data_IF_771529682632
#
_entry.id   IF_771529682632
#
_cell.length_a   1.000
_cell.length_b   1.000
_cell.length_c   1.000
_cell.angle_alpha   90.00
_cell.angle_beta   90.00
_cell.angle_gamma   90.00
#
_symmetry.space_group_name_H-M   'P 1'
#
loop_
_entity.id
_entity.type
_entity.pdbx_description
1 polymer ?
#
# COMPACT_ATOMS: atom_id res chain seq x y z
N UNK A 1 15.56 7.07 19.26
CA UNK A 1 15.16 7.72 20.60
C UNK A 1 14.22 8.49 20.75
N UNK A 2 14.01 9.39 19.17
CA UNK A 2 13.14 10.71 18.48
C UNK A 2 11.84 10.41 18.49
N UNK A 3 11.54 8.96 18.75
CA UNK A 3 9.78 8.66 18.42
C UNK A 3 9.72 8.64 20.13
N UNK A 4 10.55 8.28 20.61
CA UNK A 4 9.83 7.99 21.85
C UNK A 4 9.73 9.65 22.70
N UNK A 5 10.38 10.19 22.33
CA UNK A 5 9.97 11.96 22.96
C UNK A 5 9.10 12.30 22.19
N UNK A 6 8.61 11.92 20.88
CA UNK A 6 7.50 12.24 20.21
C UNK A 6 6.26 11.82 20.82
N UNK A 7 6.40 10.69 21.44
CA UNK A 7 4.93 10.39 22.12
C UNK A 7 4.83 11.24 23.33
N UNK A 8 6.00 11.09 24.20
CA UNK A 8 5.94 11.81 25.53
C UNK A 8 5.41 13.01 24.99
N UNK A 9 5.53 13.81 23.99
CA UNK A 9 5.76 14.97 24.05
C UNK A 9 4.42 15.22 23.61
N UNK A 10 3.21 14.15 22.91
CA UNK A 10 2.02 13.98 22.37
C UNK A 10 1.28 13.72 23.87
N UNK A 11 1.61 13.52 24.76
CA UNK A 11 0.97 12.96 26.36
C UNK A 11 0.72 13.97 26.55
N UNK A 12 2.26 15.38 26.67
CA UNK A 12 1.99 16.24 27.36
C UNK A 12 1.10 17.27 26.92
N UNK A 13 0.74 17.58 25.45
CA UNK A 13 0.07 18.75 25.01
C UNK A 13 -1.42 18.04 25.57
N UNK A 14 -1.88 16.98 24.81
CA UNK A 14 -3.26 16.20 25.55
C UNK A 14 -3.77 16.24 26.76
N UNK A 15 -2.80 16.04 27.14
CA UNK A 15 -2.73 16.49 28.95
C UNK A 15 -3.19 17.95 29.01
N UNK A 16 -2.82 18.57 28.63
CA UNK A 16 -2.63 20.43 28.80
C UNK A 16 -3.95 20.69 28.12
N UNK A 17 -4.50 19.81 27.17
CA UNK A 17 -6.04 20.09 26.41
C UNK A 17 -7.01 19.82 26.94
N UNK A 18 -6.71 19.10 28.02
CA UNK A 18 -8.13 17.76 28.69
C UNK A 18 -8.16 18.75 30.15
N UNK A 19 -6.84 19.23 30.51
CA UNK A 19 -6.90 20.19 31.76
C UNK A 19 -7.66 21.57 31.45
N UNK A 20 -7.43 21.93 30.31
CA UNK A 20 -8.22 23.58 29.50
C UNK A 20 -9.76 22.89 29.69
N UNK A 21 -9.85 22.18 29.21
CA UNK A 21 -11.58 21.71 29.15
C UNK A 21 -12.20 21.49 30.20
N UNK A 22 -10.99 20.86 31.65
CA UNK A 22 -11.92 20.42 32.96
C UNK A 22 -11.86 21.86 33.44
N UNK A 23 -10.90 22.69 33.09
CA UNK A 23 -11.09 24.61 33.81
C UNK A 23 -12.43 25.47 32.82
N UNK A 24 -12.48 25.28 31.87
CA UNK A 24 -13.74 25.75 31.48
C UNK A 24 -15.06 25.28 31.66
N UNK A 25 -15.20 23.93 32.55
CA UNK A 25 -16.76 23.59 33.18
C UNK A 25 -17.13 24.29 33.74
N UNK A 26 -18.63 25.04 33.40
CA UNK A 26 -19.50 25.65 34.68
C UNK A 26 -20.03 24.32 35.26
N UNK A 27 -19.82 24.39 37.00
CA UNK A 27 -20.02 23.67 37.83
C UNK A 27 -21.91 23.22 38.05
N UNK A 28 -22.92 24.37 36.73
CA UNK A 28 -24.26 24.04 36.54
C UNK A 28 -24.39 23.42 35.26
N UNK A 29 -24.23 21.85 35.06
CA UNK A 29 -24.79 20.90 34.47
C UNK A 29 -24.53 19.47 34.13
N UNK A 30 -25.03 18.74 34.65
CA UNK A 30 -24.97 17.23 34.58
C UNK A 30 -25.09 17.35 32.66
N UNK A 31 -23.58 16.55 32.09
CA UNK A 31 -23.82 16.73 31.02
C UNK A 31 -22.85 15.76 30.64
N UNK A 32 -23.05 14.14 30.48
CA UNK A 32 -22.37 13.24 29.46
C UNK A 32 -21.06 13.81 28.77
N UNK A 33 -19.68 13.07 29.24
CA UNK A 33 -18.07 12.95 28.77
C UNK A 33 -18.66 13.74 26.81
N UNK A 34 -18.12 14.51 26.77
CA UNK A 34 -18.12 15.33 25.43
C UNK A 34 -17.35 14.25 24.58
N UNK A 35 -18.02 13.68 23.50
CA UNK A 35 -17.36 12.78 22.46
C UNK A 35 -16.09 13.39 21.62
N UNK A 36 -15.87 14.69 22.32
CA UNK A 36 -13.94 14.92 21.85
C UNK A 36 -12.97 14.42 22.94
N UNK A 37 -13.76 14.55 24.04
CA UNK A 37 -12.96 14.25 24.94
C UNK A 37 -12.24 12.85 25.65
N UNK A 38 -13.25 11.85 24.95
CA UNK A 38 -13.16 10.54 25.20
C UNK A 38 -11.89 10.11 23.80
N UNK A 39 -12.10 11.07 23.09
CA UNK A 39 -11.12 10.49 21.17
C UNK A 39 -10.12 10.92 21.73
N UNK A 40 -9.79 12.04 23.05
CA UNK A 40 -8.25 12.60 23.32
C UNK A 40 -7.70 11.49 24.14
N UNK A 41 -8.48 10.92 25.57
CA UNK A 41 -8.31 9.97 25.88
C UNK A 41 -7.56 8.78 25.91
N UNK A 42 -8.17 8.42 24.19
CA UNK A 42 -8.11 7.22 23.81
C UNK A 42 -6.61 7.63 22.42
N UNK A 43 -6.42 8.65 22.74
CA UNK A 43 -5.43 9.20 21.67
C UNK A 43 -3.78 9.34 22.63
N UNK A 44 -4.16 9.17 24.16
CA UNK A 44 -3.11 9.18 25.05
C UNK A 44 -3.12 7.73 25.53
N UNK A 45 -4.02 7.10 25.96
CA UNK A 45 -3.73 5.47 26.00
C UNK A 45 -3.16 5.13 24.62
N UNK A 46 -3.31 5.26 23.53
CA UNK A 46 -2.20 4.48 22.41
C UNK A 46 -0.73 5.21 22.73
N UNK A 47 -1.10 6.43 22.86
CA UNK A 47 0.62 6.61 22.76
C UNK A 47 1.13 6.13 23.79
N UNK A 48 0.90 5.95 24.75
CA UNK A 48 1.18 5.44 25.74
C UNK A 48 2.22 4.10 25.88
N UNK A 49 0.40 3.22 24.94
CA UNK A 49 0.97 1.83 24.47
C UNK A 49 2.24 2.05 23.88
N UNK A 50 2.37 2.89 22.62
CA UNK A 50 4.04 3.20 21.67
C UNK A 50 5.28 3.55 22.64
N UNK A 51 4.76 3.91 23.39
CA UNK A 51 6.22 4.90 24.46
C UNK A 51 6.64 3.56 24.86
N UNK A 52 5.82 2.85 25.63
CA UNK A 52 6.07 1.63 26.54
C UNK A 52 6.70 0.66 25.43
N UNK A 53 6.10 0.08 23.97
CA UNK A 53 7.02 -0.22 22.97
C UNK A 53 8.24 -0.06 22.97
N UNK A 54 8.55 1.39 22.79
CA UNK A 54 9.73 1.49 22.79
C UNK A 54 10.51 1.86 23.20
N UNK A 55 10.38 1.97 24.66
CA UNK A 55 11.04 2.21 25.86
C UNK A 55 11.94 0.42 26.11
N UNK A 56 10.91 -0.44 26.09
CA UNK A 56 11.59 -1.78 26.08
C UNK A 56 12.34 -2.29 25.53
N UNK A 57 12.24 -1.73 24.14
CA UNK A 57 13.25 -1.81 23.27
C UNK A 57 14.91 -1.20 23.30
N UNK A 58 15.16 -0.72 24.31
CA UNK A 58 16.60 -0.14 25.09
C UNK A 58 17.50 -1.08 25.80
N UNK A 59 18.77 -1.13 25.11
CA UNK A 59 19.43 -2.25 25.65
C UNK A 59 20.11 -1.91 26.95
N UNK A 60 19.86 -1.68 27.95
CA UNK A 60 20.29 -1.43 29.19
C UNK A 60 19.65 -1.97 30.60
N UNK A 61 19.99 -3.01 31.13
CA UNK A 61 19.91 -3.79 32.68
C UNK A 61 18.36 -4.41 32.79
N UNK A 62 19.14 -5.38 32.79
CA UNK A 62 19.34 -6.71 33.87
C UNK A 62 18.08 -7.46 34.35
N UNK A 63 17.42 -8.52 34.02
CA UNK A 63 17.29 -9.33 35.21
C UNK A 63 17.10 -10.91 34.23
N UNK A 64 17.44 -11.99 35.28
CA UNK A 64 18.09 -12.93 34.48
C UNK A 64 16.80 -14.23 34.81
N UNK A 65 17.54 -15.30 34.01
CA UNK A 65 17.00 -16.81 33.96
C UNK A 65 15.30 -16.86 34.21
N UNK A 66 15.05 -18.51 33.46
CA UNK A 66 15.22 -19.40 33.42
C UNK A 66 15.27 -20.52 32.04
N UNK A 67 16.28 -21.07 31.44
CA UNK A 67 16.61 -22.12 31.92
C UNK A 67 15.80 -23.50 31.20
N UNK A 68 16.01 -24.31 30.56
CA UNK A 68 16.76 -25.46 30.36
C UNK A 68 16.21 -25.90 28.57
N UNK A 69 17.29 -26.59 27.70
CA UNK A 69 18.15 -27.96 27.98
C UNK A 69 19.27 -28.08 26.91
N UNK A 70 20.05 -28.49 27.42
CA UNK A 70 21.31 -29.29 26.68
C UNK A 70 21.58 -29.81 25.49
N UNK A 71 22.09 -29.94 24.61
CA UNK A 71 22.79 -31.16 24.50
C UNK A 71 24.51 -30.20 23.27
N UNK A 72 25.46 -30.41 24.27
CA UNK A 72 26.65 -30.19 23.35
C UNK A 72 27.59 -32.06 23.87
N UNK A 73 28.50 -32.86 22.70
CA UNK A 73 29.28 -33.80 22.91
C UNK A 73 29.48 -33.44 21.54
N UNK A 74 31.44 -33.73 21.01
CA UNK A 74 32.77 -33.60 22.59
C UNK A 74 33.76 -33.75 21.16
N UNK A 75 34.56 -33.19 21.76
CA UNK A 75 35.90 -33.17 21.09
C UNK A 75 37.17 -33.90 21.61
N UNK A 76 37.96 -34.34 20.68
CA UNK A 76 39.72 -33.69 21.36
C UNK A 76 40.42 -33.92 20.51
N UNK A 77 41.46 -32.64 20.80
CA UNK A 77 42.46 -32.46 19.53
C UNK A 77 43.86 -33.51 19.46
N UNK A 78 44.68 -33.01 18.94
CA UNK A 78 45.35 -31.54 18.94
C UNK A 78 46.20 -31.73 17.92
N UNK A 79 47.28 -30.59 17.54
CA UNK A 79 48.33 -30.01 16.75
C UNK A 79 48.72 -30.34 15.39
N UNK A 80 49.37 -29.33 14.72
CA UNK A 80 50.33 -28.84 15.01
C UNK A 80 50.64 -27.27 13.63
N UNK A 81 51.54 -26.43 14.01
CA UNK A 81 51.82 -25.40 13.25
C UNK A 81 52.17 -25.45 11.64
N UNK A 82 51.76 -24.34 10.56
CA UNK A 82 52.22 -23.61 10.26
C UNK A 82 51.98 -22.88 8.91
N UNK A 83 52.43 -21.69 8.28
CA UNK A 83 51.86 -20.17 8.05
C UNK A 83 51.39 -20.59 6.85
N UNK A 84 50.74 -19.20 6.43
CA UNK A 84 51.02 -18.58 4.64
C UNK A 84 50.06 -19.45 3.51
N UNK A 85 48.73 -19.04 3.59
CA UNK A 85 48.32 -18.28 2.19
C UNK A 85 47.29 -18.32 2.47
N UNK A 86 46.46 -16.90 1.75
CA UNK A 86 45.14 -16.41 1.52
C UNK A 86 45.25 -16.94 0.49
N UNK A 87 43.79 -17.79 0.09
CA UNK A 87 42.87 -18.04 -0.83
C UNK A 87 42.07 -17.26 -1.60
N UNK A 88 42.86 -16.66 -2.95
CA UNK A 88 42.13 -15.78 -3.76
C UNK A 88 40.73 -16.52 -4.09
N UNK A 89 39.89 -15.45 -4.15
CA UNK A 89 38.61 -16.26 -4.50
C UNK A 89 38.14 -16.44 -5.94
N UNK A 90 38.13 -17.60 -6.09
CA UNK A 90 37.82 -18.45 -7.77
C UNK A 90 36.80 -18.35 -8.23
N UNK A 91 36.61 -17.90 -9.62
CA UNK A 91 36.31 -17.18 -9.99
C UNK A 91 34.54 -17.69 -10.68
N UNK A 92 33.29 -17.15 -10.11
CA UNK A 92 32.05 -17.61 -10.95
C UNK A 92 32.15 -18.60 -11.59
N UNK A 93 32.10 -19.78 -10.91
CA UNK A 93 32.01 -21.68 -11.65
C UNK A 93 30.91 -22.18 -10.73
N UNK A 94 29.79 -22.38 -11.01
CA UNK A 94 28.86 -23.32 -10.70
C UNK A 94 28.03 -22.14 -9.55
N UNK A 95 26.95 -21.22 -9.89
CA UNK A 95 25.56 -21.23 -10.63
C UNK A 95 25.47 -21.38 -11.45
N UNK A 96 24.40 -22.43 -11.96
CA UNK A 96 23.73 -22.50 -12.99
C UNK A 96 22.60 -20.85 -13.00
N UNK A 97 22.84 -20.00 -13.27
CA UNK A 97 22.07 -18.95 -14.09
C UNK A 97 20.97 -19.22 -14.68
N UNK A 98 19.55 -20.43 -13.74
CA UNK A 98 18.73 -21.25 -14.61
C UNK A 98 17.92 -19.63 -15.01
N UNK A 99 18.50 -19.46 -16.42
CA UNK A 99 17.62 -18.15 -17.22
C UNK A 99 16.25 -18.31 -17.55
N UNK A 100 15.44 -17.84 -16.09
CA UNK A 100 13.81 -18.17 -15.48
C UNK A 100 13.19 -18.01 -16.91
N UNK A 101 11.85 -19.02 -16.89
CA UNK A 101 11.30 -18.63 -18.73
C UNK A 101 10.14 -17.09 -18.03
N UNK A 102 10.15 -16.84 -19.29
CA UNK A 102 9.69 -15.81 -19.30
C UNK A 102 8.70 -15.54 -18.26
N UNK A 103 7.71 -16.42 -17.89
CA UNK A 103 6.40 -16.28 -17.24
C UNK A 103 7.28 -16.12 -15.55
N UNK A 104 7.95 -16.91 -15.45
CA UNK A 104 8.66 -16.39 -14.14
C UNK A 104 9.46 -15.19 -14.02
N UNK A 105 10.19 -14.64 -15.15
CA UNK A 105 10.64 -13.52 -14.68
C UNK A 105 9.66 -12.43 -14.67
N UNK A 106 8.58 -12.38 -15.45
CA UNK A 106 7.39 -11.55 -15.51
C UNK A 106 6.88 -11.50 -13.77
N UNK A 107 6.62 -12.86 -13.25
CA UNK A 107 6.00 -12.87 -11.87
C UNK A 107 7.14 -11.81 -11.02
N UNK A 108 8.15 -12.22 -10.94
CA UNK A 108 9.52 -11.83 -9.83
C UNK A 108 9.35 -10.04 -10.27
N UNK A 109 8.96 -9.54 -11.45
CA UNK A 109 8.85 -8.23 -11.98
C UNK A 109 7.43 -7.86 -10.97
N UNK A 110 6.53 -8.58 -10.86
CA UNK A 110 4.95 -8.49 -10.69
C UNK A 110 5.55 -8.04 -8.45
N UNK A 111 5.97 -9.51 -7.86
CA UNK A 111 6.05 -9.34 -6.52
C UNK A 111 7.16 -8.13 -5.82
N UNK A 112 8.11 -7.88 -7.38
CA UNK A 112 9.07 -6.49 -6.34
C UNK A 112 8.33 -5.45 -6.78
N UNK A 113 6.57 -5.34 -7.25
CA UNK A 113 6.01 -3.96 -7.54
C UNK A 113 4.68 -3.75 -6.42
N UNK A 114 4.84 -5.00 -5.72
CA UNK A 114 2.93 -4.94 -4.82
C UNK A 114 3.23 -4.27 -3.35
N UNK A 115 2.83 -3.22 -2.53
CA UNK A 115 1.40 -2.89 -2.09
C UNK A 115 0.93 -1.89 -1.76
N UNK A 116 -0.26 -1.48 -2.63
CA UNK A 116 -1.26 0.23 -2.24
C UNK A 116 -2.47 -0.79 -2.25
N UNK A 117 -3.11 -0.67 -0.80
CA UNK A 117 -4.07 -1.07 -0.41
C UNK A 117 -5.43 -0.39 -1.70
N UNK A 118 -5.60 -1.58 -2.03
CA UNK A 118 -6.47 -1.54 -3.37
C UNK A 118 -8.42 -1.13 -2.70
N UNK A 119 -8.64 -0.21 -2.83
CA UNK A 119 -10.05 0.13 -2.19
C UNK A 119 -11.22 -0.06 -2.84
N UNK A 120 -12.21 -0.70 -2.02
CA UNK A 120 -13.52 -2.08 -3.14
C UNK A 120 -14.31 -0.63 -3.82
N UNK A 121 -14.43 -1.09 -4.94
CA UNK A 121 -15.11 -0.38 -5.40
C UNK A 121 -16.75 -0.25 -5.16
N UNK A 122 -17.83 0.64 -5.57
CA UNK A 122 -19.15 0.71 -4.87
C UNK A 122 -19.73 -0.45 -4.75
N UNK A 123 -20.02 -0.84 -6.28
CA UNK A 123 -20.60 -3.02 -6.96
C UNK A 123 -19.81 -3.74 -5.49
N UNK A 124 -18.50 -3.50 -5.42
CA UNK A 124 -18.31 -4.71 -4.92
C UNK A 124 -18.22 -4.35 -3.27
N UNK A 125 -18.49 -3.37 -2.23
CA UNK A 125 -19.13 -2.84 -1.08
C UNK A 125 -20.41 -3.25 -1.16
N UNK A 126 -21.39 -3.02 -1.82
CA UNK A 126 -22.57 -3.07 -2.56
C UNK A 126 -22.54 -5.17 -2.18
N UNK A 127 -22.13 -6.01 -2.86
CA UNK A 127 -22.07 -7.28 -2.83
C UNK A 127 -21.34 -7.33 -1.14
N UNK A 128 -21.09 -6.91 -0.45
CA UNK A 128 -20.11 -7.44 0.55
C UNK A 128 -21.84 -6.96 1.57
N UNK A 129 -22.04 -5.61 1.63
CA UNK A 129 -23.14 -5.15 2.20
C UNK A 129 -24.77 -6.52 2.06
N UNK A 130 -24.87 -6.82 1.15
CA UNK A 130 -25.67 -8.19 0.31
C UNK A 130 -25.23 -9.16 1.58
N UNK A 131 -24.34 -9.50 1.30
CA UNK A 131 -23.63 -10.86 1.80
C UNK A 131 -23.94 -10.68 3.42
N UNK A 132 -24.16 -9.93 4.13
CA UNK A 132 -24.24 -9.33 5.46
C UNK A 132 -25.98 -9.31 5.47
N UNK A 133 -26.28 -9.09 5.05
CA UNK A 133 -27.95 -8.82 4.89
C UNK A 133 -28.70 -10.17 4.88
N UNK A 134 -27.86 -10.71 3.60
CA UNK A 134 -28.22 -12.70 3.77
C UNK A 134 -27.90 -13.09 4.91
N UNK A 135 -27.13 -13.23 5.90
CA UNK A 135 -26.52 -13.72 6.69
C UNK A 135 -27.30 -12.93 7.88
N UNK A 136 -28.05 -11.98 8.10
CA UNK A 136 -29.17 -11.43 8.87
C UNK A 136 -30.62 -12.08 8.51
N UNK A 137 -30.84 -12.29 7.42
CA UNK A 137 -32.19 -12.93 6.89
C UNK A 137 -31.82 -14.25 7.54
N UNK A 138 -30.77 -14.91 7.58
CA UNK A 138 -31.30 -16.67 7.35
C UNK A 138 -31.35 -16.49 9.00
N UNK A 139 -30.47 -15.79 10.13
CA UNK A 139 -30.76 -16.06 11.24
C UNK A 139 -32.05 -15.27 11.84
N UNK A 140 -32.41 -14.58 11.12
CA UNK A 140 -33.97 -14.07 11.85
C UNK A 140 -34.98 -15.33 10.91
N UNK A 141 -34.42 -16.01 9.98
CA UNK A 141 -35.82 -16.76 9.32
C UNK A 141 -35.56 -18.49 9.87
N UNK A 142 -34.28 -18.43 11.29
CA UNK A 142 -33.98 -19.74 11.77
C UNK A 142 -34.97 -19.53 13.22
N UNK A 143 -35.43 -18.15 13.21
CA UNK A 143 -36.11 -17.88 14.73
C UNK A 143 -37.42 -18.02 14.23
N UNK A 144 -38.07 -17.84 13.08
CA UNK A 144 -39.54 -17.66 12.91
C UNK A 144 -40.54 -19.15 12.90
N UNK A 145 -41.23 -19.36 13.62
CA UNK A 145 -42.33 -19.90 13.24
C UNK A 145 -42.68 -20.45 12.30
N UNK A 146 -42.43 -21.94 11.61
CA UNK A 146 -43.31 -22.29 10.52
C UNK A 146 -44.61 -21.89 10.34
N UNK A 147 -45.71 -21.93 11.04
CA UNK A 147 -46.73 -21.24 11.27
C UNK A 147 -47.20 -20.03 10.74
N UNK A 148 -45.78 -18.72 10.33
CA UNK A 148 -46.24 -17.44 9.92
C UNK A 148 -45.91 -17.58 8.74
N UNK A 149 -46.48 -18.36 7.98
CA UNK A 149 -46.03 -18.01 6.90
C UNK A 149 -46.31 -16.68 5.63
N UNK A 150 -47.02 -15.89 6.21
CA UNK A 150 -47.89 -14.45 5.47
C UNK A 150 -46.09 -13.43 5.73
N UNK A 151 -45.62 -14.10 7.22
CA UNK A 151 -44.30 -13.50 7.68
C UNK A 151 -42.98 -13.80 6.72
N UNK A 152 -42.75 -14.65 6.62
CA UNK A 152 -42.20 -15.18 5.77
C UNK A 152 -41.98 -14.99 4.63
N UNK A 153 -42.65 -14.76 3.63
CA UNK A 153 -43.08 -14.39 2.52
C UNK A 153 -42.59 -12.44 2.36
N UNK A 154 -43.25 -11.75 3.56
CA UNK A 154 -42.77 -10.85 3.47
C UNK A 154 -41.93 -10.22 3.57
N UNK A 155 -40.66 -11.00 4.57
CA UNK A 155 -39.60 -11.12 5.08
C UNK A 155 -38.28 -11.41 3.68
N UNK A 156 -39.03 -12.42 2.70
CA UNK A 156 -38.35 -12.82 1.98
C UNK A 156 -37.96 -11.78 0.92
N UNK A 157 -39.37 -10.88 0.37
CA UNK A 157 -40.01 -9.64 -0.50
C UNK A 157 -39.29 -8.71 -0.31
N UNK A 158 -38.98 -9.03 0.94
CA UNK A 158 -38.08 -7.59 1.77
C UNK A 158 -36.52 -7.34 1.37
N UNK A 159 -35.95 -8.64 1.55
CA UNK A 159 -34.77 -9.22 1.49
C UNK A 159 -33.94 -8.90 0.07
N UNK A 160 -35.37 -9.28 -0.85
CA UNK A 160 -34.75 -9.44 -2.64
C UNK A 160 -34.86 -7.99 -2.83
N UNK A 161 -35.85 -7.13 -2.13
CA UNK A 161 -36.29 -5.43 -2.69
C UNK A 161 -34.87 -4.58 -2.29
N UNK A 162 -34.22 -4.98 -0.76
CA UNK A 162 -33.10 -3.99 -0.47
C UNK A 162 -31.81 -4.97 -1.08
N UNK A 163 -31.57 -6.11 -1.20
CA UNK A 163 -30.59 -6.13 -2.38
C UNK A 163 -30.54 -6.05 -4.02
N UNK A 164 -31.51 -5.56 -4.12
CA UNK A 164 -31.33 -5.55 -5.47
C UNK A 164 -31.44 -3.87 -5.44
N UNK A 165 -32.30 -3.32 -4.77
CA UNK A 165 -31.55 -1.71 -4.06
C UNK A 165 -30.67 -1.14 -4.27
N UNK A 166 -29.46 -2.20 -3.55
CA UNK A 166 -28.21 -1.90 -2.74
C UNK A 166 -27.66 -2.11 -3.94
N UNK A 167 -27.61 -3.09 -5.23
CA UNK A 167 -26.88 -3.66 -6.47
C UNK A 167 -27.52 -1.98 -7.37
N UNK A 168 -28.61 -1.54 -7.37
CA UNK A 168 -28.94 -0.46 -8.18
C UNK A 168 -28.43 0.71 -8.47
N UNK A 169 -28.18 0.94 -6.67
CA UNK A 169 -27.67 2.11 -6.49
C UNK A 169 -26.38 2.04 -6.69
N UNK A 170 -25.44 1.21 -6.16
CA UNK A 170 -24.05 0.74 -6.47
C UNK A 170 -23.44 0.79 -7.96
N UNK A 171 -24.71 0.09 -9.04
CA UNK A 171 -24.59 0.31 -10.49
C UNK A 171 -24.02 1.82 -10.57
N UNK A 172 -25.50 2.53 -10.18
CA UNK A 172 -25.23 3.81 -10.96
C UNK A 172 -24.36 4.88 -10.72
N UNK A 173 -23.80 4.30 -9.32
CA UNK A 173 -22.87 4.92 -8.90
C UNK A 173 -21.46 4.72 -9.63
N UNK A 174 -21.09 4.04 -9.84
CA UNK A 174 -20.16 3.31 -10.61
C UNK A 174 -19.97 3.16 -12.00
N UNK A 175 -21.53 3.57 -12.69
CA UNK A 175 -21.23 3.92 -14.42
C UNK A 175 -21.04 5.73 -13.98
N UNK A 176 -21.77 6.48 -13.16
CA UNK A 176 -21.69 7.87 -12.58
C UNK A 176 -20.00 7.72 -12.73
N UNK A 177 -19.13 7.20 -11.93
CA UNK A 177 -17.99 7.34 -11.67
C UNK A 177 -16.87 6.68 -12.78
N UNK A 178 -17.25 5.92 -13.70
CA UNK A 178 -16.81 5.44 -14.86
C UNK A 178 -16.99 6.71 -16.27
N UNK A 179 -17.61 7.00 -16.10
CA UNK A 179 -18.07 8.61 -17.14
C UNK A 179 -17.18 9.51 -16.57
N UNK A 180 -17.02 9.95 -15.52
CA UNK A 180 -16.02 10.44 -14.73
C UNK A 180 -14.82 10.86 -15.15
N UNK A 181 -14.47 9.25 -15.09
CA UNK A 181 -12.88 8.46 -15.08
C UNK A 181 -11.99 8.77 -16.59
N UNK A 182 -13.43 8.66 -17.92
CA UNK A 182 -13.80 8.45 -19.16
C UNK A 182 -13.30 9.81 -19.86
N UNK A 183 -14.35 10.93 -19.21
CA UNK A 183 -13.99 11.93 -19.55
C UNK A 183 -12.58 13.29 -19.14
N UNK A 184 -12.37 12.39 -17.75
CA UNK A 184 -11.15 13.18 -17.38
C UNK A 184 -10.02 12.74 -18.27
N UNK A 185 -9.75 11.16 -18.34
CA UNK A 185 -8.45 10.00 -19.35
C UNK A 185 -8.66 11.18 -20.28
N UNK A 186 -10.03 11.48 -21.41
CA UNK A 186 -10.31 12.06 -22.33
C UNK A 186 -9.76 12.91 -22.59
N UNK A 187 -9.77 14.46 -21.65
CA UNK A 187 -9.00 15.44 -21.54
C UNK A 187 -7.94 15.72 -21.16
N UNK A 188 -7.33 14.36 -20.03
CA UNK A 188 -5.42 14.10 -20.33
C UNK A 188 -5.42 14.25 -21.04
N UNK A 189 -5.49 12.98 -22.23
CA UNK A 189 -5.24 12.67 -23.76
C UNK A 189 -4.55 13.74 -24.59
N UNK A 190 -5.96 14.93 -24.96
CA UNK A 190 -6.05 15.92 -25.50
C UNK A 190 -4.82 16.94 -25.22
N UNK A 191 -4.75 16.67 -23.82
CA UNK A 191 -3.03 17.57 -23.18
C UNK A 191 -2.01 17.27 -23.55
N UNK A 192 -2.20 15.73 -23.22
CA UNK A 192 -0.90 15.23 -24.00
C UNK A 192 -0.33 15.67 -25.39
N UNK A 193 -1.43 15.48 -26.26
CA UNK A 193 -1.26 15.49 -27.65
C UNK A 193 -0.90 17.37 -28.36
N UNK A 194 -1.98 17.89 -27.10
CA UNK A 194 -1.30 19.60 -27.27
C UNK A 194 0.23 19.75 -26.97
N UNK A 195 0.67 19.16 -26.23
CA UNK A 195 1.82 19.34 -25.70
C UNK A 195 3.25 18.63 -26.57
N UNK A 196 2.93 17.68 -27.19
CA UNK A 196 3.52 17.23 -28.21
C UNK A 196 3.54 17.58 -29.81
N UNK A 197 2.21 18.32 -29.72
CA UNK A 197 2.05 19.06 -30.94
C UNK A 197 2.86 20.17 -30.88
N UNK A 198 2.96 20.68 -29.87
CA UNK A 198 3.79 21.76 -29.36
C UNK A 198 5.36 21.87 -29.98
N UNK A 199 5.94 20.47 -29.53
CA UNK A 199 7.37 19.85 -29.72
C UNK A 199 7.80 19.44 -30.18
N UNK A 200 6.91 18.67 -31.15
CA UNK A 200 7.44 17.76 -32.21
C UNK A 200 7.27 17.97 -33.92
N UNK A 201 8.45 16.83 -34.13
CA UNK A 201 8.62 16.84 -35.69
C UNK A 201 8.09 15.57 -35.73
N UNK A 202 7.70 14.82 -36.67
CA UNK A 202 6.60 14.04 -36.53
C UNK A 202 7.44 12.89 -36.74
N UNK A 203 7.56 12.24 -36.03
CA UNK A 203 8.38 10.25 -35.72
C UNK A 203 7.07 9.73 -35.24
N UNK A 204 7.62 8.47 -36.50
CA UNK A 204 7.41 7.14 -36.02
C UNK A 204 6.50 6.21 -34.86
N UNK A 205 7.20 6.64 -33.60
CA UNK A 205 7.09 6.75 -32.42
C UNK A 205 6.18 7.49 -31.41
N UNK A 206 5.85 8.90 -32.11
CA UNK A 206 4.85 9.62 -31.43
C UNK A 206 3.87 9.02 -30.90
N UNK A 207 2.72 7.98 -31.58
CA UNK A 207 1.11 7.79 -30.84
C UNK A 207 1.98 6.98 -29.33
N UNK A 208 3.17 6.14 -29.39
CA UNK A 208 3.67 5.52 -28.18
C UNK A 208 3.80 7.05 -27.10
N UNK A 209 4.87 7.83 -27.29
CA UNK A 209 5.10 8.67 -26.53
C UNK A 209 3.97 9.80 -25.93
N UNK A 210 2.58 9.83 -26.74
CA UNK A 210 1.53 10.29 -26.71
C UNK A 210 0.58 9.45 -25.56
N UNK A 211 0.46 8.05 -25.67
CA UNK A 211 -0.38 7.37 -24.97
C UNK A 211 0.32 7.42 -23.50
N UNK A 212 2.26 7.03 -23.28
CA UNK A 212 2.98 7.26 -22.40
C UNK A 212 2.87 8.30 -21.23
N UNK A 213 2.58 9.87 -22.23
CA UNK A 213 2.73 10.90 -21.46
C UNK A 213 0.83 10.85 -20.62
N UNK A 214 0.20 10.34 -21.75
CA UNK A 214 -1.22 10.29 -21.09
C UNK A 214 -1.63 9.74 -19.41
N UNK A 215 -0.66 8.54 -19.71
CA UNK A 215 -0.79 7.74 -18.16
C UNK A 215 -0.12 8.37 -17.08
N UNK A 216 1.22 9.23 -17.86
CA UNK A 216 1.79 9.56 -16.57
C UNK A 216 0.72 10.70 -16.13
N UNK A 217 0.45 11.60 -17.02
CA UNK A 217 -0.16 12.76 -16.62
C UNK A 217 -1.72 12.02 -15.53
N UNK A 218 -2.18 11.26 -16.00
CA UNK A 218 -3.19 10.30 -15.12
C UNK A 218 -2.58 10.19 -14.06
N UNK A 219 -1.50 9.58 -13.77
CA UNK A 219 -0.92 9.04 -12.59
C UNK A 219 -0.27 10.18 -11.59
N UNK A 220 0.21 11.62 -12.32
CA UNK A 220 0.14 12.64 -11.78
C UNK A 220 -1.44 13.28 -10.68
N UNK A 221 -2.40 13.00 -11.13
CA UNK A 221 -3.75 13.51 -10.77
C UNK A 221 -3.42 12.95 -9.17
N UNK A 222 -3.64 11.78 -9.38
CA UNK A 222 -3.64 10.40 -8.03
C UNK A 222 -2.67 10.95 -7.21
N UNK A 223 -1.74 11.16 -7.40
CA UNK A 223 -0.63 10.96 -6.29
C UNK A 223 0.22 12.58 -6.17
N UNK A 224 0.25 12.80 -5.02
CA UNK A 224 1.06 14.31 -4.93
C UNK A 224 2.56 14.21 -4.72
N UNK A 225 3.08 12.93 -4.55
CA UNK A 225 4.61 13.35 -4.35
C UNK A 225 5.13 13.36 -6.23
N UNK A 226 4.78 13.70 -7.24
CA UNK A 226 4.71 14.18 -8.32
C UNK A 226 5.10 15.44 -8.84
N UNK A 227 4.16 15.90 -7.94
CA UNK A 227 4.29 17.63 -7.87
C UNK A 227 5.12 18.20 -6.79
N UNK A 228 5.00 17.88 -5.71
CA UNK A 228 6.03 17.80 -4.55
C UNK A 228 8.16 18.12 -5.53
N UNK A 229 8.29 16.79 -6.03
CA UNK A 229 9.70 16.53 -6.92
C UNK A 229 9.57 17.77 -7.73
N UNK A 230 8.31 17.90 -8.68
CA UNK A 230 8.60 19.25 -9.51
C UNK A 230 8.64 20.44 -9.24
N UNK A 231 8.04 20.37 -8.04
CA UNK A 231 8.34 22.20 -7.19
C UNK A 231 9.67 22.06 -6.89
N UNK A 232 10.48 21.06 -5.77
CA UNK A 232 11.69 20.78 -5.47
C UNK A 232 12.63 21.26 -6.88
N UNK A 233 12.74 20.98 -8.01
CA UNK A 233 13.35 20.72 -9.44
C UNK A 233 13.17 22.06 -9.97
N UNK A 234 12.63 22.95 -10.00
CA UNK A 234 11.79 24.18 -10.03
C UNK A 234 12.89 25.19 -9.45
N UNK A 235 12.79 25.05 -8.03
CA UNK A 235 13.72 25.43 -7.01
C UNK A 235 15.08 25.68 -7.37
N UNK A 236 15.65 24.29 -7.64
CA UNK A 236 16.69 23.49 -7.84
C UNK A 236 16.92 23.22 -9.14
N UNK A 237 17.34 22.88 -10.37
CA UNK A 237 16.96 22.61 -11.71
C UNK A 237 18.64 21.94 -11.89
N UNK A 238 20.03 22.09 -11.34
CA UNK A 238 20.94 22.21 -11.50
C UNK A 238 21.75 20.99 -10.58
N UNK A 239 20.67 20.69 -9.61
CA UNK A 239 20.67 19.57 -8.61
C UNK A 239 20.99 18.06 -9.15
N UNK A 240 22.07 17.58 -9.47
CA UNK A 240 21.87 16.63 -9.86
C UNK A 240 21.31 15.04 -9.14
N UNK A 241 21.98 15.46 -7.45
CA UNK A 241 21.07 14.47 -7.08
C UNK A 241 20.30 14.41 -6.82
N UNK A 242 19.57 15.86 -7.24
CA UNK A 242 17.50 15.38 -7.03
C UNK A 242 17.35 14.52 -7.87
N UNK A 243 17.86 14.97 -9.04
CA UNK A 243 17.19 14.17 -10.69
C UNK A 243 17.64 12.94 -10.22
N UNK A 244 18.37 12.43 -9.98
CA UNK A 244 18.85 10.85 -9.72
C UNK A 244 17.99 10.16 -8.54
N UNK A 245 17.88 11.05 -7.41
CA UNK A 245 16.74 10.75 -6.58
C UNK A 245 15.12 10.34 -6.99
N UNK A 246 14.78 11.56 -7.85
CA UNK A 246 13.56 11.44 -8.33
C UNK A 246 13.77 9.99 -9.28
N UNK A 247 14.79 9.44 -10.17
CA UNK A 247 14.52 8.57 -10.88
C UNK A 247 14.57 7.21 -10.13
N UNK A 248 15.46 7.27 -8.79
CA UNK A 248 15.25 6.19 -8.13
C UNK A 248 14.02 5.64 -7.37
N UNK A 249 13.18 6.63 -7.48
CA UNK A 249 12.27 6.90 -6.50
C UNK A 249 11.29 6.55 -7.98
N UNK A 250 11.03 7.49 -8.85
CA UNK A 250 9.91 6.76 -9.76
C UNK A 250 10.18 5.11 -10.25
N UNK A 251 11.27 4.40 -10.66
CA UNK A 251 11.77 3.03 -10.59
C UNK A 251 11.38 2.05 -9.68
N UNK A 252 11.37 2.81 -8.38
CA UNK A 252 11.31 1.93 -6.92
C UNK A 252 9.53 1.88 -7.15
N UNK A 253 8.74 2.72 -8.02
CA UNK A 253 7.15 2.77 -7.48
C UNK A 253 6.87 1.74 -8.83
N UNK A 254 6.39 0.64 -8.63
CA UNK A 254 5.70 -0.18 -9.83
C UNK A 254 4.66 0.13 -10.06
N UNK A 255 3.59 0.83 -9.90
CA UNK A 255 2.26 1.58 -10.04
C UNK A 255 2.76 2.55 -11.40
N UNK A 256 4.24 3.09 -11.73
CA UNK A 256 4.13 4.02 -12.02
C UNK A 256 4.45 3.74 -13.58
N UNK A 257 3.75 4.39 -14.89
CA UNK A 257 3.64 4.30 -15.83
C UNK A 257 4.86 4.29 -16.49
N UNK A 258 5.88 4.89 -16.39
CA UNK A 258 7.14 4.76 -16.86
C UNK A 258 8.06 3.34 -16.33
N UNK A 259 7.89 3.13 -15.02
CA UNK A 259 8.19 1.48 -14.79
C UNK A 259 7.30 0.49 -15.29
N UNK A 260 6.67 0.64 -15.35
CA UNK A 260 5.22 -0.92 -16.23
C UNK A 260 5.84 -0.44 -17.82
N UNK A 261 6.36 0.57 -18.62
CA UNK A 261 6.90 0.49 -19.46
C UNK A 261 8.00 0.02 -19.54
N UNK A 262 8.86 0.31 -18.43
CA UNK A 262 10.58 -0.56 -18.78
C UNK A 262 10.17 -1.62 -18.66
N UNK A 263 9.27 -2.33 -17.66
CA UNK A 263 9.50 -3.85 -17.29
C UNK A 263 8.14 -4.16 -18.66
N UNK A 264 7.77 -3.87 -19.57
CA UNK A 264 7.21 -4.05 -20.48
C UNK A 264 8.16 -4.39 -21.64
N UNK A 265 9.23 -3.55 -21.84
CA UNK A 265 10.17 -2.94 -22.81
C UNK A 265 11.16 -4.46 -22.51
N UNK A 266 11.73 -4.79 -20.81
CA UNK A 266 12.46 -5.48 -20.81
C UNK A 266 11.78 -7.35 -20.81
N UNK A 267 10.70 -7.59 -20.90
CA UNK A 267 10.05 -8.53 -20.88
C UNK A 267 10.12 -8.84 -22.47
N UNK A 268 9.48 -8.04 -23.29
CA UNK A 268 9.66 -7.87 -24.45
C UNK A 268 11.42 -8.44 -25.12
N UNK A 269 11.89 -7.54 -24.78
CA UNK A 269 13.60 -8.05 -24.70
C UNK A 269 13.52 -9.79 -24.49
N UNK A 270 13.23 -10.09 -23.43
CA UNK A 270 13.55 -11.04 -22.68
C UNK A 270 12.61 -12.50 -23.31
N UNK A 271 11.88 -12.12 -24.11
CA UNK A 271 10.65 -13.39 -24.87
C UNK A 271 11.63 -13.34 -25.90
N UNK A 272 12.47 -12.56 -26.86
CA UNK A 272 13.33 -12.54 -28.14
C UNK A 272 14.46 -13.57 -27.47
N UNK A 273 15.43 -13.09 -26.12
CA UNK A 273 16.32 -13.54 -26.03
C UNK A 273 16.28 -14.93 -25.53
N UNK A 274 15.45 -15.50 -24.60
CA UNK A 274 14.88 -16.97 -24.08
C UNK A 274 15.19 -17.76 -25.07
N UNK A 275 14.87 -18.11 -26.01
CA UNK A 275 14.88 -18.81 -26.87
C UNK A 275 16.04 -19.20 -27.48
N UNK A 276 17.07 -18.13 -27.62
CA UNK A 276 18.31 -18.30 -27.99
C UNK A 276 19.04 -18.44 -26.97
N UNK A 277 19.19 -18.33 -25.98
CA UNK A 277 20.04 -18.53 -24.61
C UNK A 277 19.49 -20.07 -23.94
N UNK A 278 18.30 -20.44 -24.22
CA UNK A 278 18.03 -21.68 -23.55
C UNK A 278 18.02 -22.56 -24.40
N UNK A 279 18.67 -22.47 -25.67
CA UNK A 279 18.75 -23.40 -26.63
C UNK A 279 20.25 -23.65 -26.47
N UNK A 280 21.53 -22.86 -25.95
CA UNK A 280 22.64 -23.47 -25.58
C UNK A 280 22.75 -23.93 -24.61
#
# INVERSE_FOLDING_TARGET
>A
QDAYRAYLSSIAHVSQALLTVAEERPAANGATAVPHQDKLLRLVEHSVERARATGTSLPGSGSVCSRTTVKTAAQPGPESTVEGDRPLPKPWTNIPCAFPSPTLFQKQQQEASVSFKRKLGPVEEARVQNMKLMAAYRARMSRLDPRHASAKTALNLSLERRMMENLLIAKAQETALQRKMVERRQRLREEADRRLSQNAAPSATEPERRSVLARVLEYEQDNEWPRQWKARLRERPDDSTLVSALISTLLSCGEHPLTQLLQEQQLRVYKKLHPLVSKS
#
